data_IF_551592501554
#
_entry.id   IF_551592501554
#
_cell.length_a   1.000
_cell.length_b   1.000
_cell.length_c   1.000
_cell.angle_alpha   90.00
_cell.angle_beta   90.00
_cell.angle_gamma   90.00
#
_symmetry.space_group_name_H-M   'P 1'
#
loop_
_entity.id
_entity.type
_entity.pdbx_description
1 polymer ?
#
# COMPACT_ATOMS: atom_id res chain seq x y z
N UNK A 1 -10.67 1.65 -30.72
CA UNK A 1 -12.07 2.45 -30.23
C UNK A 1 -12.51 2.67 -28.91
N UNK A 2 -11.80 1.77 -27.94
CA UNK A 2 -12.68 1.98 -26.77
C UNK A 2 -11.05 2.91 -26.07
N UNK A 3 -10.27 3.11 -25.97
CA UNK A 3 -9.40 3.77 -25.62
C UNK A 3 -9.72 5.40 -26.50
N UNK A 4 -10.16 5.82 -27.59
CA UNK A 4 -10.83 6.51 -27.97
C UNK A 4 -11.51 7.47 -27.58
N UNK A 5 -12.98 6.19 -26.80
CA UNK A 5 -14.37 6.93 -26.42
C UNK A 5 -13.81 7.13 -24.64
N UNK A 6 -12.59 6.50 -24.04
CA UNK A 6 -12.26 7.10 -23.06
C UNK A 6 -11.81 8.23 -22.72
N UNK A 7 -10.48 8.20 -23.32
CA UNK A 7 -10.12 9.62 -23.86
C UNK A 7 -10.70 10.94 -23.79
N UNK A 8 -12.20 10.57 -24.85
CA UNK A 8 -12.42 11.32 -24.87
C UNK A 8 -13.66 11.44 -23.73
N UNK A 9 -14.20 11.15 -23.20
CA UNK A 9 -15.02 11.42 -22.05
C UNK A 9 -14.44 11.81 -21.09
N UNK A 10 -12.57 11.23 -20.16
CA UNK A 10 -12.02 11.75 -19.40
C UNK A 10 -11.71 13.65 -20.02
N UNK A 11 -11.64 13.99 -20.95
CA UNK A 11 -11.24 15.28 -21.42
C UNK A 11 -12.46 16.08 -21.29
N UNK A 12 -13.57 15.42 -21.64
CA UNK A 12 -15.00 16.47 -21.58
C UNK A 12 -15.12 16.67 -20.22
N UNK A 13 -15.34 15.50 -19.89
CA UNK A 13 -15.27 15.84 -18.00
C UNK A 13 -14.45 16.59 -17.16
N UNK A 14 -13.50 16.47 -17.54
CA UNK A 14 -11.74 17.43 -16.64
C UNK A 14 -12.39 19.30 -16.91
N UNK A 15 -12.57 19.16 -18.32
CA UNK A 15 -12.60 20.44 -18.97
C UNK A 15 -14.13 21.34 -18.64
N UNK A 16 -14.91 20.20 -18.73
CA UNK A 16 -16.19 21.03 -17.68
C UNK A 16 -16.09 21.39 -16.28
N UNK A 17 -15.50 20.52 -15.19
CA UNK A 17 -15.30 20.61 -13.85
C UNK A 17 -14.20 21.72 -13.65
N UNK A 18 -13.28 21.86 -14.63
CA UNK A 18 -12.28 23.10 -14.00
C UNK A 18 -12.92 24.35 -14.37
N UNK A 19 -14.09 24.63 -15.41
CA UNK A 19 -14.80 26.00 -15.50
C UNK A 19 -15.79 26.35 -14.23
N UNK A 20 -16.14 24.87 -13.69
CA UNK A 20 -16.97 24.92 -12.31
C UNK A 20 -16.45 25.46 -10.99
N UNK A 21 -15.42 24.66 -11.30
CA UNK A 21 -14.62 24.87 -9.41
C UNK A 21 -13.31 25.15 -9.14
N UNK A 22 -12.45 25.16 -10.71
CA UNK A 22 -11.38 25.81 -10.81
C UNK A 22 -10.29 25.00 -10.59
N UNK A 23 -9.20 25.48 -11.10
CA UNK A 23 -7.92 24.50 -11.68
C UNK A 23 -7.44 23.89 -10.88
N UNK A 24 -7.05 24.21 -9.61
CA UNK A 24 -6.04 24.17 -8.21
C UNK A 24 -7.16 22.88 -7.21
N UNK A 25 -8.45 23.04 -7.54
CA UNK A 25 -9.23 21.99 -7.07
C UNK A 25 -9.59 20.70 -7.79
N UNK A 26 -9.11 21.05 -9.22
CA UNK A 26 -9.84 19.56 -9.58
C UNK A 26 -8.13 18.59 -9.57
N UNK A 27 -7.52 19.44 -9.83
CA UNK A 27 -5.98 18.90 -9.50
C UNK A 27 -6.11 18.32 -8.14
N UNK A 28 -6.25 18.79 -7.23
CA UNK A 28 -6.10 17.98 -5.69
C UNK A 28 -7.14 16.69 -5.80
N UNK A 29 -8.44 17.11 -6.45
CA UNK A 29 -9.24 16.00 -6.30
C UNK A 29 -9.45 15.06 -6.92
N UNK A 30 -8.31 14.83 -8.36
CA UNK A 30 -8.00 14.03 -9.10
C UNK A 30 -6.93 12.80 -8.32
N UNK A 31 -6.20 13.29 -7.73
CA UNK A 31 -5.03 12.58 -7.43
C UNK A 31 -4.93 12.31 -5.74
N UNK A 32 -5.40 13.32 -5.33
CA UNK A 32 -5.31 13.17 -3.55
C UNK A 32 -6.46 12.01 -2.75
N UNK A 33 -7.75 12.48 -3.07
CA UNK A 33 -8.66 11.17 -2.81
C UNK A 33 -8.52 9.96 -3.47
N UNK A 34 -7.61 9.70 -4.63
CA UNK A 34 -7.33 8.35 -5.04
C UNK A 34 -6.06 8.28 -4.54
N UNK A 35 -4.68 8.64 -4.43
CA UNK A 35 -3.64 8.64 -3.03
C UNK A 35 -4.21 7.81 -2.41
N UNK A 36 -4.89 8.86 -1.71
CA UNK A 36 -5.50 7.89 0.05
C UNK A 36 -6.37 6.72 -0.10
N UNK A 37 -7.04 6.73 -1.18
CA UNK A 37 -7.66 4.95 -1.13
C UNK A 37 -6.70 4.05 -1.02
N UNK A 38 -5.40 4.54 -2.64
CA UNK A 38 -4.72 3.21 -2.39
C UNK A 38 -3.79 2.70 -1.25
N UNK A 39 -3.50 4.35 -0.48
CA UNK A 39 -2.80 3.26 0.77
C UNK A 39 -3.73 2.58 2.09
N UNK A 40 -4.84 2.55 1.56
CA UNK A 40 -6.29 1.78 2.10
C UNK A 40 -6.42 0.46 1.87
N UNK A 41 -6.49 0.45 0.43
CA UNK A 41 -7.25 -0.46 -0.13
C UNK A 41 -6.72 -1.75 -1.19
N UNK A 42 -6.67 -2.84 -1.37
CA UNK A 42 -5.50 -3.64 -2.12
C UNK A 42 -6.13 -4.00 -3.46
N UNK A 43 -7.38 -3.55 -3.99
CA UNK A 43 -8.08 -3.74 -4.86
C UNK A 43 -8.45 -2.14 -5.92
N UNK A 44 -8.26 -2.70 -7.07
CA UNK A 44 -9.29 -1.80 -8.16
C UNK A 44 -10.28 -1.17 -8.05
N UNK A 45 -10.79 -2.51 -7.77
CA UNK A 45 -12.59 -2.45 -7.70
C UNK A 45 -12.69 -1.00 -5.70
N UNK A 46 -12.21 -1.64 -5.01
CA UNK A 46 -11.86 -0.91 -3.89
C UNK A 46 -11.70 0.34 -3.67
N UNK A 47 -10.57 0.51 -4.61
CA UNK A 47 -9.76 1.40 -4.39
C UNK A 47 -10.65 2.64 -5.17
N UNK A 48 -10.95 2.43 -6.52
CA UNK A 48 -11.93 3.26 -7.13
C UNK A 48 -13.54 3.72 -6.01
N UNK A 49 -14.34 3.00 -5.40
CA UNK A 49 -14.74 3.31 -4.88
C UNK A 49 -14.62 4.24 -3.18
N UNK A 50 -13.78 3.92 -2.73
CA UNK A 50 -12.97 4.46 -1.61
C UNK A 50 -12.99 5.66 -1.74
N UNK A 51 -11.84 5.98 -3.22
CA UNK A 51 -11.64 7.18 -3.62
C UNK A 51 -12.83 8.17 -3.41
N UNK A 52 -14.00 7.43 -4.28
CA UNK A 52 -14.95 8.74 -4.54
C UNK A 52 -15.75 8.97 -3.55
N UNK A 53 -15.79 8.42 -2.56
CA UNK A 53 -16.31 8.44 -1.01
C UNK A 53 -15.33 9.72 -0.32
N UNK A 54 -14.01 9.28 -0.59
CA UNK A 54 -13.01 10.19 0.29
C UNK A 54 -13.55 11.56 -0.20
N UNK A 55 -13.09 11.28 -1.80
CA UNK A 55 -13.65 13.31 -2.49
C UNK A 55 -14.84 14.05 -2.33
N UNK A 56 -15.85 12.90 -2.03
CA UNK A 56 -17.21 12.84 -2.03
C UNK A 56 -17.70 13.76 -0.50
N UNK A 57 -17.08 13.12 0.53
CA UNK A 57 -17.00 13.58 1.84
C UNK A 57 -15.98 15.03 1.63
N UNK A 58 -15.03 14.95 1.70
CA UNK A 58 -14.09 15.76 1.73
C UNK A 58 -14.85 17.34 0.50
N UNK A 59 -15.39 16.76 -0.47
CA UNK A 59 -16.22 18.39 -1.00
C UNK A 59 -17.00 18.29 -0.29
N UNK A 60 -17.95 17.62 0.39
CA UNK A 60 -19.16 18.50 1.61
C UNK A 60 -18.88 19.39 2.44
N UNK A 61 -17.91 18.20 3.38
CA UNK A 61 -17.11 19.05 4.27
C UNK A 61 -16.67 20.07 4.00
N UNK A 62 -15.81 20.03 2.88
CA UNK A 62 -15.61 21.53 2.32
C UNK A 62 -16.10 22.73 2.54
N UNK A 63 -17.24 22.76 1.77
CA UNK A 63 -18.43 23.42 1.40
C UNK A 63 -19.26 24.00 3.19
N UNK A 64 -19.19 22.71 3.96
CA UNK A 64 -19.48 23.19 4.90
C UNK A 64 -18.78 24.41 5.91
N UNK A 65 -17.52 23.59 6.22
CA UNK A 65 -16.64 24.31 6.99
C UNK A 65 -16.73 25.66 6.51
N UNK A 66 -16.67 26.01 4.80
CA UNK A 66 -16.52 26.80 4.09
C UNK A 66 -17.44 27.97 4.76
N UNK A 67 -18.27 27.39 4.27
CA UNK A 67 -19.71 28.53 4.99
C UNK A 67 -19.54 28.92 6.55
N UNK A 68 -19.16 28.33 7.42
CA UNK A 68 -18.94 28.46 8.41
C UNK A 68 -18.35 29.74 8.92
N UNK A 69 -16.54 29.55 8.35
CA UNK A 69 -15.44 30.13 8.44
C UNK A 69 -15.24 31.37 7.98
N UNK A 70 -15.90 31.38 6.61
CA UNK A 70 -16.26 32.58 5.42
C UNK A 70 -14.57 32.67 5.04
N UNK A 71 -14.08 30.98 3.83
CA UNK A 71 -12.92 30.79 3.42
C UNK A 71 -13.39 30.26 1.90
N UNK A 72 -12.49 30.48 0.91
CA UNK A 72 -12.55 30.03 -0.16
C UNK A 72 -12.94 28.76 -0.47
N UNK A 73 -14.03 27.89 -0.97
CA UNK A 73 -14.29 26.81 -0.99
C UNK A 73 -13.84 25.93 -1.58
N UNK A 74 -13.06 26.05 -2.50
CA UNK A 74 -11.66 25.57 -3.30
C UNK A 74 -10.83 25.49 -2.74
N UNK A 75 -10.02 26.38 -1.30
CA UNK A 75 -9.10 26.00 -0.70
C UNK A 75 -9.40 25.13 0.39
N UNK A 76 -10.57 25.12 1.23
CA UNK A 76 -11.03 24.24 2.39
C UNK A 76 -11.30 22.83 2.10
N UNK A 77 -11.67 22.34 0.39
CA UNK A 77 -11.84 21.05 0.37
C UNK A 77 -10.00 20.58 0.01
N UNK A 78 -9.60 21.31 -0.60
CA UNK A 78 -7.82 20.64 -1.07
C UNK A 78 -7.54 20.48 0.50
N UNK A 79 -7.68 21.61 1.78
CA UNK A 79 -7.11 21.68 2.80
C UNK A 79 -7.26 20.47 3.35
N UNK A 80 -8.63 19.94 3.37
CA UNK A 80 -9.28 19.00 4.32
C UNK A 80 -8.83 17.34 3.55
N UNK A 81 -8.89 17.54 2.13
CA UNK A 81 -8.42 16.23 1.45
C UNK A 81 -7.03 16.24 2.12
N UNK A 82 -5.82 17.26 1.75
CA UNK A 82 -4.84 17.22 2.51
C UNK A 82 -4.48 16.52 3.51
N UNK A 83 -5.33 16.83 4.59
CA UNK A 83 -5.62 16.67 5.51
C UNK A 83 -5.90 15.10 6.01
N UNK A 84 -6.52 14.24 5.52
CA UNK A 84 -7.36 13.43 5.51
C UNK A 84 -6.05 12.15 4.88
N UNK A 85 -5.38 13.02 4.07
CA UNK A 85 -4.05 11.99 3.46
C UNK A 85 -3.42 11.78 4.01
N UNK A 86 -2.83 12.84 4.79
CA UNK A 86 -1.51 13.09 5.64
C UNK A 86 -2.17 12.31 6.93
N UNK A 87 -3.42 11.95 8.00
CA UNK A 87 -3.94 10.87 8.63
C UNK A 87 -3.77 10.03 7.88
N UNK A 88 -4.54 9.53 7.05
CA UNK A 88 -4.06 8.18 6.55
C UNK A 88 -3.17 7.31 6.29
N UNK A 89 -1.74 8.10 6.28
CA UNK A 89 -0.44 7.75 5.65
C UNK A 89 -0.26 6.93 6.93
N UNK A 90 -0.07 7.27 8.05
CA UNK A 90 0.40 6.39 9.31
C UNK A 90 -0.39 4.69 9.62
N UNK A 91 -1.69 5.10 9.04
CA UNK A 91 -2.78 4.01 9.31
C UNK A 91 -2.20 3.14 8.04
N UNK A 92 -2.16 3.55 6.96
CA UNK A 92 -1.52 2.69 6.15
C UNK A 92 -0.58 2.23 5.73
N UNK A 93 0.19 2.66 6.35
CA UNK A 93 1.81 2.09 6.93
C UNK A 93 1.68 0.94 7.79
N UNK A 94 1.02 0.92 9.21
CA UNK A 94 0.58 0.39 10.04
C UNK A 94 -0.27 -1.17 9.49
N UNK A 95 -1.11 -0.79 8.55
CA UNK A 95 -1.79 -1.88 7.93
C UNK A 95 -0.87 -2.46 7.06
N UNK A 96 0.13 -1.46 6.13
CA UNK A 96 0.79 -2.51 5.21
C UNK A 96 2.32 -3.36 5.99
N UNK A 97 2.51 -3.08 7.41
CA UNK A 97 3.66 -3.41 7.89
C UNK A 97 2.78 -4.69 8.80
N UNK A 98 1.88 -4.58 9.12
CA UNK A 98 1.07 -6.15 9.75
C UNK A 98 0.53 -6.76 8.87
N UNK A 99 0.62 -6.72 7.80
CA UNK A 99 0.28 -7.29 6.66
C UNK A 99 1.41 -8.06 5.96
N UNK A 100 2.50 -7.72 6.01
CA UNK A 100 3.43 -8.36 5.47
C UNK A 100 4.30 -9.11 6.61
N UNK A 101 3.92 -9.18 7.56
CA UNK A 101 3.92 -10.04 8.90
C UNK A 101 2.71 -11.05 8.84
N UNK A 102 1.53 -10.87 8.54
CA UNK A 102 0.24 -11.56 8.22
C UNK A 102 0.38 -12.25 6.81
N UNK A 103 0.78 -12.10 5.77
CA UNK A 103 1.42 -13.04 4.93
C UNK A 103 2.02 -14.23 4.81
N UNK A 104 1.29 -15.07 5.54
CA UNK A 104 1.76 -16.82 5.05
C UNK A 104 2.43 -16.93 3.96
N UNK A 105 3.93 -16.97 3.62
CA UNK A 105 4.01 -17.20 3.15
C UNK A 105 2.93 -18.58 2.12
N UNK A 106 3.25 -18.40 0.82
CA UNK A 106 2.85 -20.03 0.23
C UNK A 106 3.14 -20.87 0.59
N UNK A 107 2.18 -21.84 1.29
CA UNK A 107 2.85 -23.02 1.56
C UNK A 107 3.16 -23.92 0.54
N UNK A 108 4.27 -23.60 0.11
CA UNK A 108 5.10 -24.98 -1.13
C UNK A 108 4.87 -26.14 -0.48
N UNK A 109 4.21 -26.98 -0.86
CA UNK A 109 4.48 -28.64 -0.40
C UNK A 109 5.17 -28.89 0.15
N UNK A 110 5.94 -29.17 1.06
CA UNK A 110 7.10 -29.27 1.65
C UNK A 110 8.12 -30.10 0.72
N UNK A 111 8.44 -29.83 -0.27
CA UNK A 111 9.71 -30.27 -0.81
C UNK A 111 10.84 -30.87 0.20
N UNK A 112 10.48 -32.55 0.04
CA UNK A 112 11.35 -33.07 0.98
C UNK A 112 12.52 -32.51 0.91
N UNK A 113 12.81 -32.01 2.34
CA UNK A 113 14.09 -31.50 2.60
C UNK A 113 15.04 -32.42 1.99
N UNK A 114 16.09 -31.24 1.08
CA UNK A 114 17.06 -31.47 0.75
C UNK A 114 18.38 -31.15 1.53
N UNK A 115 19.01 -31.80 1.66
CA UNK A 115 20.34 -31.51 2.96
C UNK A 115 20.83 -30.71 1.78
N UNK A 116 21.33 -29.35 2.78
CA UNK A 116 22.44 -28.39 1.81
C UNK A 116 23.38 -29.15 1.63
N UNK A 117 23.70 -29.51 -0.07
CA UNK A 117 25.58 -29.36 -0.12
C UNK A 117 26.71 -28.50 0.26
N UNK A 118 26.33 -27.59 0.06
CA UNK A 118 26.84 -26.35 1.02
C UNK A 118 27.46 -26.45 2.24
N UNK A 119 28.83 -27.05 1.74
CA UNK A 119 29.36 -27.13 3.42
C UNK A 119 30.19 -25.72 3.81
N UNK A 120 29.82 -24.49 4.73
CA UNK A 120 30.68 -23.73 4.66
C UNK A 120 30.66 -23.91 6.33
N UNK A 121 32.10 -23.14 6.36
CA UNK A 121 33.23 -23.65 7.49
C UNK A 121 32.80 -22.87 8.83
N UNK A 122 31.48 -22.85 9.26
CA UNK A 122 30.82 -21.90 10.17
C UNK A 122 29.47 -23.06 10.53
N UNK A 123 29.51 -22.60 12.24
CA UNK A 123 28.09 -22.89 12.33
C UNK A 123 27.45 -21.74 12.46
N UNK A 124 25.87 -21.96 12.21
CA UNK A 124 24.45 -20.88 12.36
C UNK A 124 24.34 -20.79 13.86
N UNK A 125 24.05 -19.24 14.07
CA UNK A 125 24.26 -19.06 15.58
C UNK A 125 24.10 -17.21 15.71
N UNK A 126 23.80 -16.94 16.32
CA UNK A 126 23.20 -15.62 16.61
C UNK A 126 24.52 -14.64 16.13
N UNK A 127 25.73 -15.43 15.65
CA UNK A 127 26.83 -14.63 15.35
C UNK A 127 27.25 -15.04 13.85
N UNK A 128 26.54 -15.90 12.96
CA UNK A 128 27.09 -16.42 12.07
C UNK A 128 26.79 -14.79 10.52
N UNK A 129 26.25 -13.68 10.96
CA UNK A 129 26.64 -12.50 10.25
C UNK A 129 24.75 -12.88 8.74
N UNK A 130 24.15 -13.77 8.89
CA UNK A 130 23.10 -14.39 8.07
C UNK A 130 21.84 -13.47 8.95
N UNK A 131 20.76 -13.04 7.96
CA UNK A 131 19.59 -12.97 8.44
C UNK A 131 18.81 -13.90 9.05
N UNK A 132 18.64 -13.90 10.34
CA UNK A 132 17.90 -14.77 11.39
C UNK A 132 16.32 -14.34 10.48
N UNK A 133 15.56 -15.34 10.55
CA UNK A 133 14.26 -15.57 10.13
C UNK A 133 13.31 -16.48 10.76
N UNK A 134 13.07 -15.80 11.80
CA UNK A 134 12.34 -17.00 12.75
C UNK A 134 10.34 -17.39 11.94
N UNK A 135 10.84 -18.82 12.02
CA UNK A 135 9.28 -19.77 11.61
C UNK A 135 9.15 -20.86 12.12
N UNK A 136 7.81 -20.83 12.82
CA UNK A 136 7.00 -21.40 13.70
C UNK A 136 7.59 -22.02 14.72
N UNK A 137 8.60 -22.98 14.85
CA UNK A 137 8.95 -23.49 16.06
C UNK A 137 10.61 -23.44 15.83
N UNK A 138 11.47 -22.63 14.67
CA UNK A 138 12.42 -23.07 14.08
C UNK A 138 13.04 -21.78 13.90
N UNK A 139 14.72 -21.50 13.49
CA UNK A 139 15.30 -20.35 12.69
C UNK A 139 15.76 -20.75 11.68
N UNK A 140 15.54 -20.15 10.73
CA UNK A 140 15.96 -19.73 9.12
C UNK A 140 16.94 -18.92 9.08
N UNK A 141 17.93 -19.30 8.38
CA UNK A 141 18.75 -18.46 7.81
C UNK A 141 19.45 -18.18 6.87
N UNK A 142 18.77 -17.09 6.47
CA UNK A 142 18.99 -17.10 4.69
C UNK A 142 20.22 -16.11 4.40
N UNK A 143 20.77 -16.81 3.09
CA UNK A 143 21.89 -16.37 2.70
C UNK A 143 21.50 -16.65 0.90
N UNK A 144 22.50 -16.11 0.21
CA UNK A 144 22.60 -16.96 -1.63
C UNK A 144 20.92 -17.33 -1.84
N UNK A 145 19.94 -16.66 -1.68
CA UNK A 145 18.76 -16.76 -1.85
C UNK A 145 17.63 -18.58 -1.80
N UNK A 146 18.78 -18.94 -0.63
CA UNK A 146 18.15 -20.31 -0.22
C UNK A 146 18.01 -19.90 1.48
N UNK A 147 16.96 -20.69 1.97
CA UNK A 147 16.89 -20.92 3.60
C UNK A 147 17.30 -21.78 4.33
N UNK A 148 17.90 -21.94 5.08
CA UNK A 148 18.39 -23.36 6.17
C UNK A 148 18.08 -23.44 7.40
N UNK A 149 17.29 -24.41 7.73
CA UNK A 149 16.94 -24.61 8.85
C UNK A 149 17.28 -26.05 9.42
N UNK A 150 17.85 -25.71 10.84
CA UNK A 150 18.57 -26.31 11.78
C UNK A 150 17.89 -27.76 11.99
N UNK A 151 18.21 -28.59 11.75
CA UNK A 151 17.65 -29.93 11.68
C UNK A 151 18.56 -30.99 12.68
N UNK A 152 18.57 -31.19 14.00
CA UNK A 152 19.69 -32.07 14.63
C UNK A 152 21.49 -32.03 14.31
N UNK A 153 21.49 -33.15 13.35
CA UNK A 153 22.70 -32.44 12.99
C UNK A 153 23.13 -32.57 11.11
N UNK A 154 22.03 -32.29 10.73
CA UNK A 154 22.18 -31.69 9.33
C UNK A 154 21.29 -30.02 9.30
N UNK A 155 21.79 -29.40 8.04
CA UNK A 155 20.38 -28.27 8.04
C UNK A 155 19.78 -28.35 6.43
N UNK A 156 18.60 -28.33 6.36
CA UNK A 156 17.55 -28.18 5.29
C UNK A 156 17.38 -26.98 4.80
N UNK A 157 17.34 -27.68 3.43
CA UNK A 157 17.45 -26.08 2.29
C UNK A 157 16.12 -26.16 1.94
N UNK A 158 15.58 -25.02 1.80
CA UNK A 158 14.11 -24.04 1.76
C UNK A 158 13.98 -23.23 0.49
#
# INVERSE_FOLDING_TARGET
AYNVLTSVMAAVTVTVAMRTVGLLLVSALMVVPVATAQQLTKGFKTTIFVAMAIGALASVSGIVTSFYINVAPGATIVLLALAVFIAAWPVGTLLRHRRNVAAPFETVEALPHLVADETHGHQHGDDCGHVAVRHGDHVDYVHDGHRHAVHDNHYDEH
#
